data_IF_483533616385
#
_entry.id   IF_483533616385
#
_cell.length_a   1.000
_cell.length_b   1.000
_cell.length_c   1.000
_cell.angle_alpha   90.00
_cell.angle_beta   90.00
_cell.angle_gamma   90.00
#
_symmetry.space_group_name_H-M   'P 1'
#
loop_
_entity.id
_entity.type
_entity.pdbx_description
1 polymer ?
#
# COMPACT_ATOMS: atom_id res chain seq x y z
N UNK A 1 -14.86 -15.46 -9.02
CA UNK A 1 -14.19 -14.11 -8.50
C UNK A 1 -13.31 -13.56 -8.38
N UNK A 2 -13.21 -12.14 -9.09
CA UNK A 2 -12.54 -11.55 -9.91
C UNK A 2 -11.82 -10.13 -8.72
N UNK A 3 -10.75 -9.86 -9.04
CA UNK A 3 -10.10 -8.47 -8.70
C UNK A 3 -10.45 -7.64 -9.34
N UNK A 4 -10.45 -6.58 -9.46
CA UNK A 4 -9.96 -5.09 -10.18
C UNK A 4 -9.22 -3.88 -9.11
N UNK A 5 -8.36 -3.78 -10.04
CA UNK A 5 -8.03 -2.38 -9.85
C UNK A 5 -8.12 -1.13 -10.27
N UNK A 6 -8.08 -0.19 -9.80
CA UNK A 6 -7.96 1.53 -10.54
C UNK A 6 -7.35 2.02 -9.53
N UNK A 7 -6.05 2.81 -10.50
CA UNK A 7 -5.46 4.00 -9.39
C UNK A 7 -4.82 4.84 -9.77
N UNK A 8 -5.03 6.08 -9.55
CA UNK A 8 -3.98 7.10 -9.51
C UNK A 8 -2.94 7.08 -9.08
N UNK A 9 -1.58 7.27 -10.25
CA UNK A 9 -0.03 7.64 -9.64
C UNK A 9 0.31 8.97 -10.14
N UNK A 10 1.34 9.15 -9.48
CA UNK A 10 1.86 10.41 -9.74
C UNK A 10 2.60 10.43 -11.24
N UNK A 11 3.14 9.21 -11.95
CA UNK A 11 3.64 9.33 -13.14
C UNK A 11 2.36 9.90 -13.98
N UNK A 12 1.08 9.41 -13.67
CA UNK A 12 0.16 9.84 -14.52
C UNK A 12 -1.05 10.61 -14.60
N UNK A 13 -1.07 11.08 -13.09
CA UNK A 13 -1.91 12.30 -12.41
C UNK A 13 -1.33 13.59 -11.36
N UNK A 14 -1.06 14.59 -12.62
CA UNK A 14 -0.77 15.69 -11.84
C UNK A 14 -1.15 16.03 -10.05
N UNK A 15 -0.22 16.90 -9.86
CA UNK A 15 -0.75 16.61 -8.26
C UNK A 15 -2.36 17.56 -7.82
N UNK A 16 -2.64 18.35 -9.28
CA UNK A 16 -4.06 19.37 -8.71
C UNK A 16 -5.26 18.30 -8.78
N UNK A 17 -4.95 16.77 -9.97
CA UNK A 17 -5.57 16.09 -10.02
C UNK A 17 -5.77 14.85 -8.62
N UNK A 18 -4.85 14.60 -8.19
CA UNK A 18 -4.62 13.39 -7.18
C UNK A 18 -5.31 14.08 -5.61
N UNK A 19 -5.13 15.36 -5.32
CA UNK A 19 -5.74 16.03 -4.26
C UNK A 19 -7.28 16.24 -3.93
N UNK A 20 -7.53 15.98 -5.24
CA UNK A 20 -9.43 16.09 -5.12
C UNK A 20 -9.73 14.50 -5.10
N UNK A 21 -8.81 13.54 -4.62
CA UNK A 21 -9.39 12.19 -4.52
C UNK A 21 -8.58 11.35 -3.93
N UNK A 22 -7.84 12.55 -3.06
CA UNK A 22 -6.64 12.07 -1.48
C UNK A 22 -7.82 12.10 -0.51
N UNK A 23 -7.57 11.49 0.63
CA UNK A 23 -8.73 11.21 1.66
C UNK A 23 -8.15 11.25 3.03
N UNK A 24 -8.49 11.51 3.69
CA UNK A 24 -7.94 11.29 5.74
C UNK A 24 -8.61 9.58 5.52
N UNK A 25 -7.89 9.44 6.64
CA UNK A 25 -8.56 8.08 7.22
C UNK A 25 -10.24 7.57 7.89
N UNK A 26 -10.51 8.62 8.28
CA UNK A 26 -12.18 8.93 8.30
C UNK A 26 -12.87 8.88 7.35
N UNK A 27 -12.91 10.07 6.07
CA UNK A 27 -12.98 9.72 4.91
C UNK A 27 -12.80 8.16 4.18
N UNK A 28 -11.59 7.90 4.23
CA UNK A 28 -11.63 6.22 3.44
C UNK A 28 -12.24 5.71 4.08
N UNK A 29 -12.39 5.26 5.49
CA UNK A 29 -13.81 4.32 5.69
C UNK A 29 -14.94 4.21 5.79
N UNK A 30 -15.41 5.81 5.68
CA UNK A 30 -16.67 6.30 5.38
C UNK A 30 -16.49 5.77 4.02
N UNK A 31 -15.51 5.76 2.70
CA UNK A 31 -16.13 5.70 1.14
C UNK A 31 -16.25 4.32 1.14
N UNK A 32 -15.38 3.16 1.77
CA UNK A 32 -14.89 2.08 1.10
C UNK A 32 -15.94 1.39 1.58
N UNK A 33 -16.88 1.72 3.05
CA UNK A 33 -18.33 1.29 3.42
C UNK A 33 -19.21 1.60 2.23
N UNK A 34 -19.32 2.95 1.53
CA UNK A 34 -20.51 3.29 0.58
C UNK A 34 -19.79 2.37 -0.55
N UNK A 35 -18.43 2.22 -0.90
CA UNK A 35 -18.46 1.09 -2.48
C UNK A 35 -18.73 -0.07 -1.68
N UNK A 36 -18.74 -0.84 -1.12
CA UNK A 36 -19.23 -1.97 -0.65
C UNK A 36 -20.83 -2.06 -0.52
N UNK A 37 -21.39 -1.17 -0.22
CA UNK A 37 -23.11 -0.74 -0.44
C UNK A 37 -23.51 -1.08 -2.10
N UNK A 38 -22.10 -1.00 -3.31
CA UNK A 38 -22.79 -0.96 -4.41
C UNK A 38 -22.49 -2.46 -4.96
N UNK A 39 -23.61 -3.24 -5.77
CA UNK A 39 -24.04 -4.14 -5.84
C UNK A 39 -22.84 -4.68 -7.56
N UNK A 40 -22.40 -5.69 -7.62
CA UNK A 40 -21.85 -7.24 -6.62
C UNK A 40 -21.05 -6.58 -6.32
N UNK A 41 -20.51 -6.34 -5.66
CA UNK A 41 -19.07 -6.00 -4.65
C UNK A 41 -18.90 -6.90 -3.82
N UNK A 42 -17.86 -7.37 -3.59
CA UNK A 42 -17.94 -8.60 -2.40
C UNK A 42 -17.04 -8.04 -1.12
N UNK A 43 -15.66 -7.19 -2.01
CA UNK A 43 -14.81 -6.61 -1.16
C UNK A 43 -14.19 -5.33 -1.59
N UNK A 44 -14.01 -4.59 -0.63
CA UNK A 44 -12.92 -3.33 -1.27
C UNK A 44 -11.95 -2.80 -0.37
N UNK A 45 -10.40 -2.63 -0.97
CA UNK A 45 -9.30 -1.43 0.32
C UNK A 45 -8.90 -0.38 -0.74
N UNK A 46 -9.28 0.73 -0.01
CA UNK A 46 -8.36 1.75 -0.80
C UNK A 46 -7.11 2.07 -0.17
N UNK A 47 -6.30 2.28 -0.62
CA UNK A 47 -4.30 1.96 -0.61
C UNK A 47 -4.93 3.88 -1.08
N UNK A 48 -4.91 4.93 -0.19
CA UNK A 48 -4.52 6.50 -0.30
C UNK A 48 -3.34 6.75 0.30
N UNK A 49 -2.27 7.31 -0.41
CA UNK A 49 -1.01 7.94 0.16
C UNK A 49 -0.78 9.36 -0.39
N UNK A 50 -0.01 10.27 -0.74
CA UNK A 50 0.87 10.97 -0.86
C UNK A 50 0.66 10.95 -2.69
N UNK A 51 1.24 10.11 -3.08
CA UNK A 51 1.82 9.50 -4.17
C UNK A 51 1.06 8.82 -5.06
N UNK A 52 -0.38 7.93 -4.17
CA UNK A 52 -1.40 7.35 -5.22
C UNK A 52 -2.34 7.52 -4.48
N UNK A 53 -3.66 6.77 -5.14
CA UNK A 53 -4.75 6.61 -4.48
C UNK A 53 -5.36 5.33 -5.28
N UNK A 54 -5.44 4.21 -4.92
CA UNK A 54 -5.98 2.74 -5.30
C UNK A 54 -6.64 1.98 -4.83
N UNK A 55 -7.89 1.68 -5.52
CA UNK A 55 -9.17 1.07 -5.17
C UNK A 55 -9.25 -0.48 -5.70
N UNK A 56 -8.49 -1.12 -4.65
CA UNK A 56 -8.93 -2.69 -5.19
C UNK A 56 -10.06 -2.82 -4.50
N UNK A 57 -10.96 -3.55 -6.03
CA UNK A 57 -11.79 -4.58 -5.87
C UNK A 57 -12.53 -6.23 -5.69
N UNK A 58 -12.71 -6.69 -5.40
CA UNK A 58 -13.89 -7.67 -5.69
C UNK A 58 -15.17 -8.02 -6.22
N UNK A 59 -15.44 -8.91 -7.29
CA UNK A 59 -16.46 -8.85 -8.42
C UNK A 59 -16.85 -10.48 -8.65
N UNK A 60 -18.02 -11.17 -8.85
CA UNK A 60 -17.94 -11.78 -9.80
C UNK A 60 -18.40 -10.67 -11.19
N UNK A 61 -19.09 -10.19 -11.31
CA UNK A 61 -19.31 -9.29 -12.36
C UNK A 61 -17.78 -8.39 -12.88
N UNK A 62 -17.64 -7.72 -14.14
CA UNK A 62 -16.55 -6.92 -14.30
C UNK A 62 -16.92 -5.38 -13.84
N UNK A 63 -15.95 -4.95 -13.12
CA UNK A 63 -15.92 -3.58 -12.60
C UNK A 63 -14.97 -2.88 -13.09
N UNK A 64 -15.54 -1.63 -12.98
CA UNK A 64 -14.87 -0.15 -13.04
C UNK A 64 -14.13 0.29 -11.47
N UNK A 65 -12.84 0.15 -10.93
CA UNK A 65 -13.34 0.86 -9.71
C UNK A 65 -12.91 2.15 -9.76
N UNK A 66 -11.93 2.78 -10.54
CA UNK A 66 -11.71 4.24 -10.73
C UNK A 66 -13.43 4.73 -11.07
N UNK A 67 -14.33 4.59 -11.68
CA UNK A 67 -15.69 5.23 -11.69
C UNK A 67 -16.61 4.75 -10.36
N UNK A 68 -16.04 3.95 -9.50
CA UNK A 68 -16.95 3.28 -7.90
C UNK A 68 -16.54 4.22 -7.07
N UNK A 69 -14.90 4.76 -7.62
CA UNK A 69 -14.47 5.62 -6.41
C UNK A 69 -14.90 7.63 -6.59
N UNK A 70 -15.17 7.37 -7.82
CA UNK A 70 -15.57 9.01 -8.24
C UNK A 70 -17.07 8.83 -7.77
N UNK A 71 -18.15 7.86 -8.05
CA UNK A 71 -18.73 8.02 -7.64
C UNK A 71 -19.29 7.88 -6.34
N UNK A 72 -18.61 7.27 -5.41
CA UNK A 72 -18.54 7.09 -3.76
C UNK A 72 -17.95 8.67 -3.37
N UNK A 73 -16.97 9.29 -4.14
CA UNK A 73 -16.01 10.47 -3.48
C UNK A 73 -17.54 11.52 -3.94
N UNK A 74 -18.40 11.41 -5.02
CA UNK A 74 -18.92 12.65 -5.32
C UNK A 74 -18.38 13.73 -6.34
N UNK A 75 -17.20 13.20 -6.87
CA UNK A 75 -16.21 13.49 -8.00
C UNK A 75 -16.71 13.16 -9.60
N UNK A 76 -16.69 14.00 -10.50
CA UNK A 76 -16.99 13.73 -11.99
C UNK A 76 -15.67 12.84 -12.27
N UNK A 77 -16.50 11.41 -13.29
CA UNK A 77 -15.55 10.59 -13.27
C UNK A 77 -14.69 10.86 -14.78
N UNK A 78 -15.75 11.68 -15.78
CA UNK A 78 -14.89 11.97 -16.90
C UNK A 78 -13.28 12.83 -16.91
N UNK A 79 -13.34 13.51 -16.52
CA UNK A 79 -11.92 14.31 -16.12
C UNK A 79 -10.76 13.87 -15.41
N UNK A 80 -11.28 12.44 -15.07
CA UNK A 80 -10.31 11.41 -14.37
C UNK A 80 -10.12 10.06 -15.31
N UNK A 81 -10.46 9.99 -15.91
CA UNK A 81 -10.88 8.71 -16.45
C UNK A 81 -9.23 8.33 -17.28
N UNK A 82 -8.63 9.08 -18.31
CA UNK A 82 -7.40 8.97 -18.55
C UNK A 82 -6.53 8.67 -17.58
N UNK A 83 -6.49 9.34 -16.60
CA UNK A 83 -5.11 9.32 -15.50
C UNK A 83 -5.35 7.63 -14.51
N UNK A 84 -6.42 7.31 -14.69
CA UNK A 84 -6.54 5.51 -14.27
C UNK A 84 -5.97 4.88 -14.55
N UNK A 85 -5.24 3.99 -14.32
CA UNK A 85 -4.16 2.54 -14.76
C UNK A 85 -5.35 1.43 -14.23
N UNK A 86 -5.96 0.98 -14.74
CA UNK A 86 -6.95 0.16 -15.06
C UNK A 86 -6.28 -1.26 -14.82
N UNK A 87 -6.24 -2.37 -13.87
CA UNK A 87 -5.89 -3.91 -13.92
C UNK A 87 -6.70 -4.71 -13.64
N UNK A 88 -6.25 -6.12 -13.96
CA UNK A 88 -7.71 -6.96 -13.44
C UNK A 88 -6.71 -8.22 -13.01
N UNK A 89 -7.26 -8.96 -12.14
CA UNK A 89 -6.55 -10.03 -11.83
C UNK A 89 -5.29 -10.29 -11.61
N UNK A 90 -4.27 -10.90 -12.19
CA UNK A 90 -2.66 -11.41 -12.52
C UNK A 90 -1.91 -9.79 -12.16
N UNK A 91 -2.57 -8.91 -13.21
CA UNK A 91 -1.96 -7.83 -13.53
C UNK A 91 -2.35 -7.11 -11.77
N UNK A 92 -3.26 -7.30 -11.73
CA UNK A 92 -3.82 -6.10 -10.04
C UNK A 92 -3.15 -7.14 -9.32
N UNK A 93 -2.56 -7.98 -8.95
CA UNK A 93 -1.59 -9.21 -8.03
C UNK A 93 -0.55 -8.63 -8.24
N UNK A 94 0.32 -8.37 -9.52
CA UNK A 94 1.62 -8.40 -9.42
C UNK A 94 1.73 -6.82 -9.19
N UNK A 95 1.01 -6.07 -9.58
CA UNK A 95 0.76 -4.65 -9.42
C UNK A 95 0.92 -4.75 -7.81
N UNK A 96 0.36 -4.81 -6.95
CA UNK A 96 0.06 -4.52 -4.97
C UNK A 96 1.17 -4.89 -4.40
N UNK A 97 1.68 -6.52 -5.29
CA UNK A 97 3.40 -7.25 -4.89
C UNK A 97 4.36 -5.60 -5.06
N UNK A 98 4.54 -5.50 -6.25
CA UNK A 98 5.46 -4.27 -6.39
C UNK A 98 5.51 -3.25 -5.87
N UNK A 99 4.48 -2.67 -5.55
CA UNK A 99 4.03 -1.59 -4.50
C UNK A 99 4.50 -1.92 -2.94
N UNK A 100 3.82 -2.74 -2.58
CA UNK A 100 4.37 -3.29 -1.18
C UNK A 100 6.18 -3.76 -1.05
N UNK A 101 6.85 -3.90 -2.59
CA UNK A 101 7.89 -3.98 -2.33
C UNK A 101 8.60 -2.60 -2.62
N UNK A 102 7.87 -1.19 -2.87
CA UNK A 102 8.08 -0.12 -3.35
C UNK A 102 8.65 -0.09 -4.65
N UNK A 103 8.67 -0.60 -5.78
CA UNK A 103 9.21 -0.86 -6.90
C UNK A 103 8.35 -0.03 -8.18
N UNK A 104 7.29 0.50 -7.26
CA UNK A 104 5.89 1.19 -7.66
C UNK A 104 6.31 2.89 -7.32
N UNK A 105 7.29 3.02 -6.37
CA UNK A 105 6.84 4.21 -5.51
C UNK A 105 8.34 5.77 -6.26
N UNK A 106 7.93 6.35 -6.42
CA UNK A 106 8.77 7.50 -6.55
C UNK A 106 10.09 7.42 -6.26
N UNK A 107 9.96 7.04 -5.01
CA UNK A 107 11.18 6.71 -4.33
C UNK A 107 11.44 5.35 -4.52
N UNK A 108 13.15 4.81 -4.90
CA UNK A 108 12.47 2.99 -5.12
C UNK A 108 12.81 2.82 -4.15
N UNK A 109 12.19 1.59 -3.32
CA UNK A 109 12.38 0.73 -1.95
C UNK A 109 12.08 1.73 -0.78
N UNK A 110 10.78 2.99 -0.69
CA UNK A 110 10.73 3.41 -0.09
C UNK A 110 10.17 3.04 1.59
N UNK A 111 10.45 3.35 2.38
CA UNK A 111 10.33 2.47 3.57
C UNK A 111 8.56 2.65 3.85
N UNK A 112 8.26 3.81 3.87
CA UNK A 112 6.62 4.13 4.44
C UNK A 112 5.76 3.50 3.58
N UNK A 113 6.05 2.88 1.96
CA UNK A 113 4.97 2.35 1.24
C UNK A 113 4.32 0.56 1.85
N UNK A 114 5.23 -0.06 2.22
CA UNK A 114 4.90 -0.56 3.39
C UNK A 114 4.11 -1.01 4.25
N UNK A 115 3.98 -0.24 5.39
CA UNK A 115 3.33 0.79 6.30
C UNK A 115 2.12 0.94 6.12
N UNK A 116 1.68 1.91 4.84
CA UNK A 116 0.47 2.45 4.25
C UNK A 116 0.16 1.48 3.58
N UNK A 117 0.11 0.18 2.87
CA UNK A 117 -0.17 -1.01 2.53
C UNK A 117 -0.95 -1.53 3.45
N UNK A 118 0.02 -2.14 4.87
CA UNK A 118 -0.87 -2.54 5.91
C UNK A 118 -1.74 -1.85 6.73
N UNK A 119 -1.45 -0.07 6.59
CA UNK A 119 -2.38 0.58 7.12
C UNK A 119 -4.37 0.23 6.35
N UNK A 120 -3.62 0.13 4.57
CA UNK A 120 -4.94 0.11 4.24
C UNK A 120 -5.90 -0.99 4.58
N UNK A 121 -5.29 -2.15 4.04
CA UNK A 121 -5.87 -3.37 4.89
C UNK A 121 -6.45 -3.21 6.39
N UNK A 122 -5.50 -2.97 7.61
CA UNK A 122 -6.03 -2.88 8.74
C UNK A 122 -7.39 -2.15 8.25
N UNK A 123 -7.37 -0.80 7.79
CA UNK A 123 -8.66 0.25 8.15
C UNK A 123 -10.05 -0.70 7.41
N UNK A 124 -9.63 -1.18 5.95
CA UNK A 124 -10.69 -1.75 5.39
C UNK A 124 -11.04 -3.35 6.21
N UNK A 125 -10.47 -3.90 7.14
CA UNK A 125 -10.76 -4.67 7.92
C UNK A 125 -11.45 -4.15 9.34
N UNK A 126 -11.18 -3.27 9.98
CA UNK A 126 -11.95 -2.40 10.64
C UNK A 126 -13.34 -1.41 10.13
N UNK A 127 -13.15 -1.54 8.87
CA UNK A 127 -14.77 -0.64 8.70
C UNK A 127 -15.48 -2.06 7.86
N UNK A 128 -14.66 -3.19 7.99
CA UNK A 128 -16.08 -4.72 7.25
C UNK A 128 -15.91 -4.62 6.45
N UNK A 129 -14.98 -4.18 5.11
CA UNK A 129 -15.25 -4.17 3.79
C UNK A 129 -14.19 -5.24 2.93
N UNK A 130 -13.22 -5.56 3.61
CA UNK A 130 -12.48 -6.72 3.03
C UNK A 130 -13.22 -8.09 2.88
N UNK A 131 -12.96 -8.92 2.12
CA UNK A 131 -12.77 -10.89 1.96
C UNK A 131 -11.50 -11.17 2.26
N UNK A 132 -11.97 -12.80 1.89
CA UNK A 132 -11.07 -13.75 1.96
C UNK A 132 -9.56 -13.12 0.97
N UNK A 133 -9.96 -12.81 -0.24
CA UNK A 133 -9.24 -12.66 -1.18
C UNK A 133 -8.53 -11.74 -1.51
N UNK A 134 -8.49 -10.59 -1.02
CA UNK A 134 -8.28 -9.14 -0.54
C UNK A 134 -7.12 -9.67 1.37
N UNK A 135 -7.62 -10.30 1.94
CA UNK A 135 -7.28 -10.24 2.72
C UNK A 135 -5.82 -11.46 2.77
N UNK A 136 -5.71 -11.79 1.87
CA UNK A 136 -4.78 -13.13 1.71
C UNK A 136 -3.42 -12.48 0.72
N UNK A 137 -4.53 -11.68 -0.59
CA UNK A 137 -3.31 -11.07 -1.38
C UNK A 137 -2.53 -10.07 -0.27
N UNK A 138 -3.13 -9.00 0.29
CA UNK A 138 -2.85 -8.04 1.14
C UNK A 138 -1.55 -8.83 2.23
N UNK A 139 -2.01 -9.62 2.54
CA UNK A 139 -0.63 -10.29 3.59
C UNK A 139 0.34 -11.14 2.99
N UNK A 140 0.22 -11.38 1.26
CA UNK A 140 0.89 -12.15 0.70
C UNK A 140 2.00 -10.75 0.12
N UNK A 141 1.62 -9.55 -0.13
CA UNK A 141 2.25 -8.89 -0.52
C UNK A 141 3.05 -8.25 0.52
N UNK A 142 2.45 -7.89 1.85
CA UNK A 142 3.26 -7.41 2.73
C UNK A 142 4.23 -8.65 2.95
N UNK A 143 4.25 -9.78 3.01
CA UNK A 143 5.70 -10.41 3.36
C UNK A 143 6.26 -10.43 1.90
N UNK A 144 6.05 -10.25 0.86
CA UNK A 144 6.76 -9.97 -0.34
C UNK A 144 7.78 -8.66 -0.01
N UNK A 145 7.43 -7.50 0.12
CA UNK A 145 7.90 -6.72 0.81
C UNK A 145 8.57 -6.47 1.64
N UNK A 146 8.31 -7.14 2.68
CA UNK A 146 9.12 -7.07 4.15
C UNK A 146 10.26 -8.33 3.66
N UNK A 147 10.35 -9.02 2.85
CA UNK A 147 11.40 -10.35 2.46
C UNK A 147 12.13 -9.58 1.37
N UNK A 148 11.51 -9.28 0.49
CA UNK A 148 12.49 -7.74 -0.45
C UNK A 148 13.79 -6.89 0.21
N UNK A 149 13.01 -5.98 1.38
CA UNK A 149 13.94 -5.37 2.50
C UNK A 149 14.64 -5.91 3.16
N UNK A 150 14.36 -7.49 3.61
CA UNK A 150 15.29 -8.21 4.46
C UNK A 150 16.05 -8.44 3.64
N UNK A 151 16.54 -8.92 2.18
CA UNK A 151 17.34 -10.17 1.32
C UNK A 151 18.28 -8.26 0.26
N UNK A 152 17.26 -7.92 0.03
CA UNK A 152 18.00 -7.22 -1.11
C UNK A 152 17.66 -5.68 -0.80
N UNK A 153 19.40 -5.30 -0.64
CA UNK A 153 19.06 -3.63 -0.75
C UNK A 153 18.99 -3.31 -1.60
N UNK A 154 17.44 -2.80 -2.18
CA UNK A 154 17.45 -1.74 -3.48
C UNK A 154 18.30 -0.81 -3.25
N UNK A 155 19.63 -1.04 -3.36
CA UNK A 155 20.95 0.36 -3.33
C UNK A 155 20.23 0.93 -4.44
N UNK A 156 20.75 2.25 -4.26
CA UNK A 156 20.44 3.65 -5.02
C UNK A 156 19.39 4.11 -5.21
N UNK A 157 19.33 4.88 -4.33
CA UNK A 157 18.96 6.26 -4.54
C UNK A 157 18.38 6.83 -3.04
N UNK A 158 18.91 7.66 -2.86
CA UNK A 158 18.61 8.49 -1.54
C UNK A 158 16.98 8.55 -1.48
N UNK A 159 16.66 8.20 -0.03
CA UNK A 159 15.69 8.29 0.57
C UNK A 159 14.57 9.51 0.04
N UNK A 160 14.08 9.45 0.15
CA UNK A 160 12.93 10.44 0.87
C UNK A 160 12.27 11.52 -0.37
N UNK A 161 11.76 12.10 -0.17
CA UNK A 161 11.01 13.44 -1.17
C UNK A 161 12.09 14.72 -0.18
N UNK A 162 12.15 14.22 0.99
CA UNK A 162 12.78 15.30 1.76
C UNK A 162 14.30 15.47 1.31
N UNK A 163 15.03 14.54 0.78
CA UNK A 163 16.13 14.68 0.45
C UNK A 163 16.40 15.15 -0.70
N UNK A 164 15.32 14.36 -2.11
CA UNK A 164 15.45 15.38 -3.30
C UNK A 164 15.07 16.62 -3.30
N UNK A 165 14.81 17.01 -1.95
CA UNK A 165 13.99 18.50 -2.16
C UNK A 165 15.38 19.11 -1.53
N UNK A 166 16.20 18.86 -0.62
CA UNK A 166 17.63 19.19 -0.74
C UNK A 166 18.27 19.46 -1.80
N UNK A 167 18.27 18.29 -2.10
CA UNK A 167 19.50 18.36 -3.36
C UNK A 167 18.84 19.13 -4.62
N UNK A 168 17.44 19.43 -4.90
CA UNK A 168 17.06 20.57 -5.25
C UNK A 168 17.24 21.77 -5.17
N UNK A 169 17.21 22.07 -3.84
CA UNK A 169 18.11 23.19 -3.20
C UNK A 169 19.18 23.60 -3.44
N UNK A 170 19.92 22.74 -3.24
CA UNK A 170 21.45 23.27 -3.55
C UNK A 170 21.89 22.88 -5.03
N UNK A 171 20.69 22.68 -5.68
CA UNK A 171 21.06 22.87 -7.42
C UNK A 171 20.58 24.35 -7.66
N UNK A 172 19.67 24.56 -7.32
CA UNK A 172 19.10 26.32 -7.37
C UNK A 172 19.69 26.70 -6.16
N UNK A 173 20.08 26.96 -5.64
CA UNK A 173 20.93 28.29 -4.45
C UNK A 173 21.98 27.80 -4.24
N UNK A 174 22.78 26.59 -4.84
CA UNK A 174 24.16 26.41 -4.19
C UNK A 174 24.26 25.92 -2.85
N UNK A 175 25.39 25.98 -2.73
CA UNK A 175 25.48 25.83 -1.47
C UNK A 175 25.01 26.30 0.25
N UNK A 176 23.74 25.54 0.80
CA UNK A 176 22.89 25.67 1.88
C UNK A 176 23.71 26.42 3.50
N UNK A 177 24.59 26.20 3.96
CA UNK A 177 25.57 26.27 4.56
C UNK A 177 25.40 27.93 5.14
N UNK A 178 24.82 28.33 6.08
CA UNK A 178 24.49 29.43 6.87
C UNK A 178 23.27 30.26 6.36
N UNK A 179 22.08 29.48 5.36
CA UNK A 179 20.97 29.77 5.12
C UNK A 179 20.19 29.25 6.65
N UNK A 180 18.75 30.25 6.35
CA UNK A 180 17.71 29.73 7.46
C UNK A 180 16.71 29.31 6.85
N UNK A 181 16.26 28.08 7.25
CA UNK A 181 15.39 27.87 6.82
C UNK A 181 14.25 27.57 7.93
N UNK A 182 13.25 27.66 7.93
CA UNK A 182 11.84 26.90 8.51
C UNK A 182 11.42 26.02 7.81
N UNK A 183 10.68 25.00 8.39
CA UNK A 183 10.34 23.57 8.33
C UNK A 183 8.74 23.60 8.62
N UNK A 184 7.67 23.63 8.38
CA UNK A 184 5.89 23.66 8.91
C UNK A 184 5.91 22.25 8.50
N UNK A 185 5.66 21.71 9.74
CA UNK A 185 5.42 20.13 10.34
C UNK A 185 6.39 19.36 10.46
N UNK A 186 5.94 18.69 11.65
CA UNK A 186 6.67 17.55 12.85
C UNK A 186 6.29 16.54 12.46
N UNK A 187 5.75 16.01 11.26
CA UNK A 187 5.82 14.62 10.88
C UNK A 187 7.03 13.72 10.66
N UNK A 188 7.05 12.64 9.82
CA UNK A 188 8.09 12.11 10.06
C UNK A 188 8.62 12.70 8.52
N UNK A 189 7.86 12.85 7.40
CA UNK A 189 8.86 13.99 6.15
C UNK A 189 9.64 15.46 6.96
N UNK A 190 8.61 16.05 7.88
CA UNK A 190 9.15 17.34 8.34
C UNK A 190 10.35 16.78 9.19
N UNK A 191 10.15 16.06 10.51
CA UNK A 191 11.71 15.71 11.02
C UNK A 191 13.07 15.79 9.75
N UNK A 192 12.39 14.47 8.79
CA UNK A 192 14.09 14.18 8.07
C UNK A 192 14.33 15.56 7.05
N UNK A 193 13.71 16.40 6.49
CA UNK A 193 13.77 17.36 5.76
C UNK A 193 14.39 18.50 7.12
N UNK A 194 13.91 18.89 7.92
CA UNK A 194 14.77 19.41 9.12
C UNK A 194 16.25 18.85 9.27
N UNK A 195 16.37 17.34 9.60
CA UNK A 195 17.49 16.57 10.31
C UNK A 195 18.65 16.83 8.43
N UNK A 196 18.59 16.63 7.67
CA UNK A 196 18.76 16.77 6.49
C UNK A 196 18.91 18.40 6.03
N UNK A 197 18.42 19.17 6.26
CA UNK A 197 18.81 20.96 5.80
C UNK A 197 20.29 21.08 7.33
N UNK A 198 19.85 20.76 8.16
CA UNK A 198 20.84 20.88 9.15
C UNK A 198 22.31 20.56 8.77
N UNK A 199 22.17 18.91 7.98
CA UNK A 199 23.41 18.25 7.79
C UNK A 199 24.08 18.82 6.99
N UNK A 200 23.37 19.60 6.22
CA UNK A 200 23.92 21.11 4.81
C UNK A 200 24.28 22.33 5.35
N UNK A 201 24.45 22.62 6.95
CA UNK A 201 24.89 23.53 7.63
C UNK A 201 23.76 24.82 7.66
N UNK A 202 22.06 24.56 7.43
CA UNK A 202 21.51 25.48 7.70
C UNK A 202 20.80 25.82 9.14
N UNK A 203 20.88 26.86 9.43
CA UNK A 203 19.62 27.22 10.37
C UNK A 203 18.71 26.73 10.47
N UNK A 204 17.68 25.65 11.09
CA UNK A 204 16.55 25.26 10.84
C UNK A 204 15.72 25.50 12.00
N UNK A 205 14.50 25.65 11.50
CA UNK A 205 13.35 26.02 13.01
C UNK A 205 12.29 24.85 12.75
N UNK A 206 11.78 24.33 13.33
CA UNK A 206 10.74 23.67 12.63
C UNK A 206 9.28 23.91 13.97
N UNK A 207 8.33 24.09 13.09
CA UNK A 207 7.10 24.18 13.77
C UNK A 207 6.58 23.61 14.54
N UNK A 208 6.14 23.67 15.75
CA UNK A 208 5.19 22.73 16.23
C UNK A 208 4.01 23.04 16.72
N UNK A 209 3.04 22.28 17.16
CA UNK A 209 1.32 22.54 17.15
C UNK A 209 1.46 22.21 19.08
N UNK A 210 0.94 23.21 19.90
CA UNK A 210 0.81 23.29 20.57
C UNK A 210 0.14 21.90 21.35
N UNK A 211 -0.99 21.24 21.22
CA UNK A 211 -2.13 20.46 20.89
C UNK A 211 -1.48 19.04 21.17
N UNK A 212 -0.31 18.56 21.05
CA UNK A 212 0.43 17.04 21.28
C UNK A 212 0.48 16.70 22.90
N UNK A 213 -0.22 15.89 23.58
CA UNK A 213 -0.25 15.52 24.50
C UNK A 213 1.34 14.09 24.27
N UNK A 214 2.42 14.20 24.35
CA UNK A 214 3.40 13.09 24.78
C UNK A 214 4.45 13.73 23.85
N UNK A 215 5.98 13.51 24.28
CA UNK A 215 7.22 13.16 24.16
C UNK A 215 7.52 14.39 22.56
N UNK A 216 7.47 15.35 22.14
CA UNK A 216 7.61 15.64 20.46
C UNK A 216 8.83 15.89 20.16
N UNK A 217 9.34 14.62 19.36
CA UNK A 217 10.79 14.82 19.15
C UNK A 217 11.21 16.18 17.72
N UNK A 218 12.47 16.20 18.00
CA UNK A 218 12.93 17.19 17.54
C UNK A 218 14.12 17.43 17.05
N UNK A 219 14.23 17.27 16.02
CA UNK A 219 15.92 16.90 15.37
C UNK A 219 17.09 17.22 16.50
N UNK A 220 18.21 17.01 16.37
CA UNK A 220 19.09 17.23 17.33
C UNK A 220 19.82 19.02 16.32
N UNK A 221 19.81 19.89 17.06
CA UNK A 221 20.28 21.01 16.10
C UNK A 221 18.91 21.77 15.56
N UNK A 222 18.28 21.67 15.93
CA UNK A 222 17.04 22.71 14.97
C UNK A 222 16.41 23.18 16.21
N UNK A 223 16.13 24.34 15.69
CA UNK A 223 15.07 25.05 16.62
C UNK A 223 13.64 24.75 16.68
N UNK A 224 12.97 25.62 17.74
CA UNK A 224 11.34 24.92 17.81
C UNK A 224 10.95 26.42 17.62
N UNK A 225 9.76 26.80 16.86
CA UNK A 225 8.83 27.48 16.67
C UNK A 225 7.31 27.49 16.72
N UNK A 226 6.69 27.81 17.80
CA UNK A 226 5.51 27.94 17.66
C UNK A 226 4.30 28.17 16.33
N UNK A 227 3.42 27.29 15.89
CA UNK A 227 3.12 27.07 14.50
C UNK A 227 2.09 28.50 14.15
N UNK A 228 1.51 28.76 15.00
CA UNK A 228 0.57 30.47 15.12
C UNK A 228 1.91 31.39 15.07
N UNK A 229 3.34 31.43 15.42
CA UNK A 229 4.23 32.53 14.99
C UNK A 229 4.85 32.31 13.26
N UNK A 230 4.70 31.06 12.65
CA UNK A 230 5.47 30.70 11.92
C UNK A 230 5.34 31.49 10.52
N UNK A 231 4.38 33.08 10.51
CA UNK A 231 4.58 33.67 9.50
C UNK A 231 5.82 34.78 10.16
N UNK A 232 5.85 34.84 10.93
CA UNK A 232 6.78 35.80 11.95
C UNK A 232 8.08 35.18 11.52
N UNK A 233 8.08 33.72 12.03
CA UNK A 233 9.68 33.27 11.34
C UNK A 233 9.94 33.18 9.66
N UNK A 234 8.60 33.17 9.02
CA UNK A 234 9.32 33.49 7.59
C UNK A 234 9.59 34.53 6.95
N UNK A 235 8.95 35.77 7.89
CA UNK A 235 10.10 36.83 7.40
C UNK A 235 11.58 37.16 7.13
N UNK A 236 12.01 36.14 8.07
CA UNK A 236 13.47 36.23 8.72
C UNK A 236 13.90 34.65 8.12
N UNK A 237 13.46 34.02 7.24
CA UNK A 237 14.31 32.55 6.47
C UNK A 237 14.24 32.86 4.94
N UNK A 238 15.23 32.14 4.35
CA UNK A 238 15.71 32.21 2.86
C UNK A 238 15.12 31.20 2.49
N UNK A 239 14.67 30.16 3.35
CA UNK A 239 13.86 28.65 2.32
C UNK A 239 12.84 28.62 3.21
N UNK A 240 11.43 28.16 2.65
CA UNK A 240 10.39 27.66 3.67
C UNK A 240 10.57 26.33 3.24
N UNK A 241 10.39 24.96 3.94
CA UNK A 241 9.95 23.72 3.73
C UNK A 241 8.40 23.73 4.30
N UNK A 242 7.50 22.68 3.63
CA UNK A 242 6.52 22.38 4.40
C UNK A 242 6.00 21.18 4.02
N UNK A 243 5.55 20.23 5.10
CA UNK A 243 4.95 18.97 5.25
C UNK A 243 4.36 18.31 6.19
N UNK A 244 3.11 18.96 6.28
CA UNK A 244 2.62 18.78 6.90
C UNK A 244 1.05 17.56 6.33
N UNK A 245 0.18 17.10 7.35
CA UNK A 245 -0.98 16.65 6.84
C UNK A 245 -2.54 17.38 7.19
N UNK A 246 -2.36 18.39 6.55
CA UNK A 246 -3.67 19.41 6.86
C UNK A 246 -4.34 19.17 5.58
N UNK A 247 -6.07 19.14 6.15
CA UNK A 247 -6.26 19.32 4.56
C UNK A 247 -6.65 20.70 3.87
N UNK A 248 -6.11 21.41 4.60
CA UNK A 248 -6.39 22.68 4.45
C UNK A 248 -4.74 23.51 3.96
N UNK A 249 -4.68 24.16 3.23
CA UNK A 249 -4.15 25.28 2.85
C UNK A 249 -3.31 26.19 4.36
N UNK A 250 -1.93 25.64 4.75
CA UNK A 250 -1.03 26.36 5.53
C UNK A 250 -0.78 28.10 5.53
N UNK A 251 -0.15 27.54 4.28
CA UNK A 251 -0.24 29.03 3.56
C UNK A 251 -0.57 29.72 2.72
N UNK A 252 -1.21 30.43 2.64
CA UNK A 252 -2.45 31.11 1.47
C UNK A 252 -1.22 32.42 0.79
N UNK A 253 -1.88 32.54 0.14
CA UNK A 253 -1.11 33.88 -1.12
C UNK A 253 -1.29 34.94 -0.45
N UNK A 254 -2.45 35.66 0.11
CA UNK A 254 -2.61 36.52 0.80
C UNK A 254 -2.14 37.14 1.94
N UNK A 255 -1.60 35.73 2.82
CA UNK A 255 -0.74 35.46 4.19
C UNK A 255 0.53 35.46 3.32
N UNK A 256 1.05 35.42 2.87
CA UNK A 256 2.42 35.04 2.40
C UNK A 256 2.77 36.32 1.43
N UNK A 257 2.26 37.04 0.76
CA UNK A 257 2.14 38.37 0.31
C UNK A 257 1.95 39.46 1.18
N UNK A 258 1.82 38.81 2.72
CA UNK A 258 1.67 40.41 3.45
C UNK A 258 3.24 40.53 4.32
N UNK A 259 4.09 39.21 3.87
CA UNK A 259 5.52 39.33 4.56
C UNK A 259 6.46 40.45 3.99
N UNK A 260 6.93 41.12 4.65
CA UNK A 260 7.70 42.22 4.37
C UNK A 260 9.44 42.15 3.79
N UNK A 261 9.25 40.21 4.20
CA UNK A 261 10.78 39.52 3.44
C UNK A 261 10.43 38.50 3.36
N UNK A 262 9.80 37.62 2.36
CA UNK A 262 9.44 36.32 2.37
C UNK A 262 10.55 34.94 1.20
N UNK A 263 10.67 34.04 2.31
CA UNK A 263 11.36 33.27 1.41
C UNK A 263 11.68 33.45 0.11
N UNK A 264 12.63 33.06 -0.40
CA UNK A 264 12.68 33.18 -1.71
C UNK A 264 12.40 31.35 -2.52
N UNK A 265 12.70 30.79 -1.88
CA UNK A 265 12.25 29.76 -2.26
C UNK A 265 11.55 28.52 -1.16
N UNK A 266 11.03 28.33 -2.02
CA UNK A 266 9.55 27.58 -0.68
C UNK A 266 9.26 26.38 -1.38
N UNK A 267 9.20 25.14 -0.57
CA UNK A 267 8.71 23.95 -0.95
C UNK A 267 7.71 23.06 -0.47
N UNK A 268 7.00 22.62 -1.20
CA UNK A 268 5.33 21.86 -0.50
C UNK A 268 5.66 20.00 -0.78
N UNK A 269 6.02 19.83 0.23
CA UNK A 269 6.31 18.03 0.22
C UNK A 269 4.84 17.65 0.89
N UNK A 270 3.75 18.55 0.74
CA UNK A 270 2.14 17.94 1.44
C UNK A 270 1.17 17.68 -0.15
N UNK A 271 0.69 16.17 0.37
CA UNK A 271 -0.63 16.20 0.01
C UNK A 271 -1.44 15.53 0.73
N UNK A 272 -3.22 16.96 0.62
CA UNK A 272 -2.79 17.88 0.08
C UNK A 272 -2.11 19.26 0.13
N UNK A 273 -2.04 19.72 -0.82
CA UNK A 273 -1.01 21.20 -0.40
C UNK A 273 -1.17 21.75 0.61
N UNK A 274 -0.20 22.17 1.33
CA UNK A 274 0.02 23.24 2.11
C UNK A 274 -0.03 24.69 1.64
N UNK A 275 0.77 24.86 0.70
CA UNK A 275 0.98 25.97 0.02
C UNK A 275 -0.03 26.45 -0.76
N UNK A 276 -0.67 27.40 -1.08
CA UNK A 276 -1.56 27.91 -2.31
C UNK A 276 -0.69 28.13 -3.32
N UNK A 277 -1.11 27.40 -4.42
CA UNK A 277 -0.03 27.39 -5.98
C UNK A 277 0.07 28.84 -6.26
N UNK A 278 -1.11 29.91 -6.38
CA UNK A 278 -0.77 31.47 -6.27
C UNK A 278 0.06 31.86 -5.73
N UNK A 279 0.93 31.12 -4.48
CA UNK A 279 2.51 31.73 -4.12
C UNK A 279 3.64 32.10 -5.07
N UNK A 280 3.85 31.16 -5.97
CA UNK A 280 4.30 31.22 -7.09
C UNK A 280 4.50 32.16 -7.89
N UNK A 281 3.44 32.85 -7.91
CA UNK A 281 2.85 34.20 -8.88
C UNK A 281 3.83 35.20 -8.28
N UNK A 282 4.48 35.61 -6.81
CA UNK A 282 4.50 36.17 -6.52
C UNK A 282 6.33 36.26 -6.64
N UNK A 283 6.73 38.15 -7.34
CA UNK A 283 7.85 38.40 -7.37
C UNK A 283 8.71 38.03 -6.55
N UNK A 284 10.14 37.39 -6.91
CA UNK A 284 11.03 36.53 -6.65
C UNK A 284 11.10 35.29 -5.20
N UNK A 285 9.98 34.71 -5.47
CA UNK A 285 9.26 33.93 -5.18
C UNK A 285 9.68 32.48 -5.95
N UNK A 286 10.29 31.28 -5.72
CA UNK A 286 9.85 30.01 -6.84
C UNK A 286 9.46 29.26 -5.69
N UNK A 287 8.00 28.80 -6.17
CA UNK A 287 7.64 27.38 -5.13
C UNK A 287 7.78 26.15 -6.16
N UNK A 288 8.49 25.61 -5.55
CA UNK A 288 8.44 24.14 -5.78
C UNK A 288 7.26 22.96 -5.11
N UNK A 289 6.59 22.03 -5.69
CA UNK A 289 5.84 21.01 -5.16
C UNK A 289 6.58 19.37 -5.19
N UNK A 290 5.58 18.48 -4.85
CA UNK A 290 6.25 17.16 -4.78
C UNK A 290 6.91 16.95 -6.34
N UNK A 291 6.06 17.12 -7.24
CA UNK A 291 5.93 17.12 -8.56
C UNK A 291 7.37 17.81 -9.64
N UNK A 292 7.66 18.42 -8.59
CA UNK A 292 8.59 19.07 -9.33
C UNK A 292 10.65 18.51 -8.72
N UNK A 293 10.48 17.52 -7.96
CA UNK A 293 11.51 16.82 -7.48
C UNK A 293 12.28 16.02 -7.94
N UNK A 294 11.80 15.61 -9.39
CA UNK A 294 12.48 15.00 -10.42
C UNK A 294 11.91 13.73 -10.71
N UNK A 295 11.66 12.97 -11.40
CA UNK A 295 11.47 11.36 -11.54
C UNK A 295 12.84 10.96 -11.64
N UNK A 296 13.03 10.56 -10.23
CA UNK A 296 14.01 9.43 -9.88
C UNK A 296 14.15 8.00 -10.01
N UNK A 297 13.08 7.36 -11.24
CA UNK A 297 13.01 6.55 -11.71
C UNK A 297 13.63 6.00 -13.31
N UNK A 298 14.83 7.07 -13.86
CA UNK A 298 14.93 6.83 -14.79
C UNK A 298 16.52 6.05 -13.84
N UNK A 299 16.58 4.39 -15.73
CA UNK A 299 17.40 3.57 -15.09
C UNK A 299 16.75 2.45 -13.84
N UNK A 300 16.19 2.33 -13.72
CA UNK A 300 15.92 1.37 -12.56
C UNK A 300 15.50 -0.42 -13.37
N UNK A 301 17.23 -1.16 -13.13
CA UNK A 301 16.75 -2.40 -13.37
C UNK A 301 16.03 -3.51 -12.09
N UNK A 302 15.02 -4.24 -12.02
CA UNK A 302 14.70 -4.50 -11.17
C UNK A 302 15.82 -5.79 -10.61
N UNK A 303 16.36 -6.00 -9.68
CA UNK A 303 17.26 -6.94 -9.21
C UNK A 303 16.58 -8.64 -9.83
N UNK A 304 17.13 -9.34 -10.50
CA UNK A 304 16.53 -10.76 -10.46
C UNK A 304 15.87 -11.53 -9.08
N UNK A 305 16.95 -11.23 -8.32
CA UNK A 305 16.53 -11.47 -6.44
C UNK A 305 15.01 -10.87 -6.64
N UNK A 306 14.81 -10.16 -6.38
CA UNK A 306 13.41 -9.75 -6.06
C UNK A 306 12.24 -9.83 -6.89
N UNK A 307 12.68 -10.21 -8.00
CA UNK A 307 11.83 -10.82 -8.87
C UNK A 307 11.38 -11.99 -8.26
N UNK A 308 12.59 -13.01 -8.16
CA UNK A 308 12.14 -14.02 -7.73
C UNK A 308 11.25 -14.04 -6.06
N UNK A 309 11.54 -13.32 -5.51
CA UNK A 309 10.69 -13.08 -4.34
C UNK A 309 8.92 -13.32 -4.65
N UNK A 310 9.11 -12.05 -5.51
CA UNK A 310 7.62 -11.71 -5.67
C UNK A 310 6.82 -13.16 -6.22
N UNK A 311 7.50 -13.49 -7.38
CA UNK A 311 7.25 -15.03 -8.10
C UNK A 311 6.87 -15.83 -7.24
N UNK A 312 7.49 -15.85 -5.91
CA UNK A 312 7.24 -17.29 -5.12
C UNK A 312 5.86 -16.67 -4.18
N UNK A 313 6.13 -15.46 -3.92
CA UNK A 313 4.71 -15.05 -3.05
C UNK A 313 3.63 -14.99 -3.80
N UNK A 314 3.80 -14.49 -5.02
CA UNK A 314 2.39 -14.56 -6.05
C UNK A 314 2.30 -15.79 -6.13
N UNK A 315 2.88 -17.55 -6.40
CA UNK A 315 2.64 -18.55 -6.47
C UNK A 315 1.97 -19.22 -5.39
N UNK A 316 2.58 -19.07 -4.26
CA UNK A 316 1.96 -18.97 -3.26
C UNK A 316 0.16 -18.39 -2.89
N UNK A 317 0.10 -17.59 -3.60
CA UNK A 317 -1.10 -16.71 -3.40
C UNK A 317 -1.99 -17.55 -4.45
N UNK A 318 -1.60 -17.81 -5.56
CA UNK A 318 -2.29 -18.83 -6.37
C UNK A 318 -2.52 -19.77 -5.97
N UNK A 319 -1.59 -20.47 -5.43
CA UNK A 319 -1.65 -21.90 -4.35
C UNK A 319 -3.23 -22.02 -3.72
N UNK A 320 -3.13 -21.10 -2.93
CA UNK A 320 -4.13 -20.48 -1.71
C UNK A 320 -5.69 -20.88 -2.17
N UNK A 321 -5.78 -19.78 -3.52
CA UNK A 321 -6.79 -18.99 -4.30
C UNK A 321 -7.34 -20.20 -5.17
N UNK A 322 -6.33 -21.52 -5.80
CA UNK A 322 -6.63 -22.58 -6.14
C UNK A 322 -7.28 -23.48 -5.56
N UNK A 323 -6.54 -23.72 -4.29
CA UNK A 323 -7.20 -24.31 -2.88
C UNK A 323 -8.77 -24.41 -1.97
N UNK A 324 -8.95 -22.94 -2.62
CA UNK A 324 -9.79 -22.18 -1.72
C UNK A 324 -11.52 -22.37 -2.91
N UNK A 325 -10.87 -22.06 -4.15
CA UNK A 325 -11.79 -22.10 -5.30
C UNK A 325 -12.52 -23.92 -5.43
N UNK A 326 -11.52 -25.33 -4.97
CA UNK A 326 -11.22 -26.13 -4.99
C UNK A 326 -12.68 -26.82 -3.97
N UNK A 327 -12.32 -26.08 -3.34
CA UNK A 327 -13.04 -26.22 -1.28
C UNK A 327 -14.56 -26.88 -1.71
N UNK A 328 -15.25 -26.45 -2.35
CA UNK A 328 -16.83 -26.58 -2.49
C UNK A 328 -17.04 -28.29 -3.02
N UNK A 329 -15.77 -28.87 -4.05
CA UNK A 329 -15.73 -29.55 -5.19
C UNK A 329 -15.14 -30.90 -3.89
N UNK A 330 -14.39 -30.44 -2.98
CA UNK A 330 -13.32 -31.76 -1.90
C UNK A 330 -14.83 -31.58 -1.07
N UNK A 331 -15.76 -30.82 -0.45
CA UNK A 331 -16.56 -30.90 -0.08
C UNK A 331 -17.65 -32.00 -0.25
N UNK A 332 -18.07 -31.66 -1.69
CA UNK A 332 -19.17 -32.55 -2.51
C UNK A 332 -18.60 -34.07 -2.71
N UNK A 333 -16.94 -34.47 -2.97
CA UNK A 333 -16.89 -35.52 -3.32
C UNK A 333 -16.49 -36.11 -1.45
N UNK A 334 -16.31 -35.57 -0.72
CA UNK A 334 -16.29 -36.24 1.00
C UNK A 334 -17.75 -36.48 0.87
N UNK A 335 -18.95 -35.52 0.39
CA UNK A 335 -20.23 -35.99 1.20
C UNK A 335 -20.63 -37.42 0.05
N UNK A 336 -20.15 -37.57 -1.43
CA UNK A 336 -20.27 -38.78 -2.23
C UNK A 336 -19.73 -40.12 -1.63
N UNK A 337 -18.27 -39.84 -0.96
CA UNK A 337 -17.70 -40.68 -0.65
C UNK A 337 -18.56 -41.25 0.66
N UNK A 338 -18.74 -40.05 1.27
CA UNK A 338 -19.69 -40.71 2.63
C UNK A 338 -20.89 -41.62 2.86
N UNK A 339 -21.72 -41.12 1.72
CA UNK A 339 -22.78 -41.98 1.33
C UNK A 339 -22.73 -43.20 0.00
N UNK A 340 -21.27 -43.38 -0.13
CA UNK A 340 -21.16 -44.47 -1.14
C UNK A 340 -20.25 -45.68 0.42
N UNK A 341 -20.14 -45.59 1.59
CA UNK A 341 -19.05 -45.73 2.04
C UNK A 341 -20.43 -46.38 3.25
N UNK A 342 -21.54 -45.46 3.58
CA UNK A 342 -22.02 -45.98 4.33
C UNK A 342 -23.67 -46.70 3.47
N UNK A 343 -23.98 -46.28 2.37
CA UNK A 343 -24.17 -47.94 1.54
C UNK A 343 -24.07 -49.03 1.68
N UNK A 344 -22.74 -49.17 1.99
CA UNK A 344 -21.92 -50.36 1.95
C UNK A 344 -21.95 -50.95 3.49
N UNK A 345 -21.96 -50.00 4.48
CA UNK A 345 -22.00 -50.15 5.83
C UNK A 345 -22.57 -51.47 6.48
N UNK A 346 -24.31 -51.62 5.23
CA UNK A 346 -25.08 -52.79 5.64
C UNK A 346 -24.96 -54.23 4.85
N UNK A 347 -23.29 -53.94 4.41
CA UNK A 347 -22.92 -55.21 4.20
C UNK A 347 -22.02 -55.65 4.78
N UNK A 348 -21.35 -55.01 6.01
CA UNK A 348 -20.40 -55.13 6.82
C UNK A 348 -20.14 -55.65 7.65
N UNK A 349 -21.74 -55.52 8.52
CA UNK A 349 -22.03 -56.11 9.36
C UNK A 349 -21.52 -56.95 10.74
N UNK A 350 -20.44 -58.02 10.15
CA UNK A 350 -19.55 -58.23 11.72
C UNK A 350 -18.45 -58.29 11.36
N UNK A 351 -18.00 -56.81 10.13
CA UNK A 351 -16.74 -56.44 10.54
C UNK A 351 -16.22 -55.84 11.79
N UNK A 352 -14.67 -56.23 12.25
CA UNK A 352 -14.13 -55.39 13.17
C UNK A 352 -13.87 -53.41 12.94
N UNK A 353 -13.93 -52.61 13.79
CA UNK A 353 -13.67 -51.54 13.20
C UNK A 353 -12.03 -50.96 12.49
N UNK A 354 -11.32 -51.90 12.87
CA UNK A 354 -10.00 -51.67 12.28
C UNK A 354 -10.59 -52.24 10.40
N UNK A 355 -11.01 -53.21 10.29
CA UNK A 355 -11.27 -53.65 8.48
C UNK A 355 -12.27 -52.73 8.10
N UNK A 356 -13.24 -52.30 8.96
CA UNK A 356 -14.12 -50.83 8.41
C UNK A 356 -13.10 -49.90 8.14
N UNK A 357 -11.97 -49.63 8.80
CA UNK A 357 -11.15 -48.22 8.39
C UNK A 357 -10.26 -48.71 7.55
N UNK A 358 -9.82 -49.70 7.31
CA UNK A 358 -9.35 -50.49 6.26
C UNK A 358 -9.36 -50.42 4.59
N UNK A 359 -10.75 -51.25 4.62
CA UNK A 359 -11.76 -51.25 3.48
C UNK A 359 -11.78 -49.84 3.06
N UNK A 360 -12.40 -49.02 4.07
CA UNK A 360 -12.55 -47.42 3.70
C UNK A 360 -11.63 -46.84 3.30
N UNK A 361 -10.34 -46.61 3.39
CA UNK A 361 -9.05 -46.01 3.10
C UNK A 361 -8.51 -46.62 1.54
N UNK A 362 -8.75 -47.66 1.44
CA UNK A 362 -8.74 -48.22 0.04
C UNK A 362 -9.85 -48.10 -0.72
N UNK A 363 -10.88 -48.03 -0.66
CA UNK A 363 -11.65 -47.76 -1.76
C UNK A 363 -11.33 -46.39 -1.99
N UNK A 364 -11.36 -45.60 -0.94
CA UNK A 364 -11.22 -43.96 -1.22
C UNK A 364 -10.05 -43.46 -1.77
N UNK A 365 -8.51 -44.56 -1.45
CA UNK A 365 -7.61 -44.23 -1.97
C UNK A 365 -7.83 -44.51 -3.97
N UNK A 366 -8.22 -45.84 -4.11
CA UNK A 366 -8.70 -46.16 -5.38
C UNK A 366 -9.12 -45.49 -6.21
N UNK A 367 -10.37 -45.07 -5.85
CA UNK A 367 -11.40 -44.16 -6.22
C UNK A 367 -11.04 -42.76 -6.78
N UNK A 368 -9.97 -42.29 -5.31
CA UNK A 368 -9.07 -41.32 -6.20
C UNK A 368 -8.03 -41.02 -7.06
N UNK A 369 -7.68 -42.15 -7.28
CA UNK A 369 -6.47 -42.51 -8.44
C UNK A 369 -6.82 -43.04 -9.16
N UNK A 370 -7.85 -43.59 -9.34
CA UNK A 370 -9.07 -43.69 -11.23
C UNK A 370 -9.69 -42.25 -11.23
N UNK A 371 -10.07 -41.68 -10.32
CA UNK A 371 -10.15 -40.16 -10.87
C UNK A 371 -9.37 -39.04 -11.66
N UNK A 372 -8.10 -39.29 -10.82
CA UNK A 372 -7.25 -38.71 -11.06
C UNK A 372 -6.26 -39.04 -12.18
N UNK A 373 -6.07 -40.42 -13.00
CA UNK A 373 -5.27 -41.27 -13.36
C UNK A 373 -3.89 -40.37 -14.21
N UNK A 374 -4.93 -39.46 -15.31
CA UNK A 374 -4.23 -38.86 -16.05
C UNK A 374 -3.26 -37.96 -15.50
N UNK A 375 -3.68 -37.20 -14.12
CA UNK A 375 -2.72 -36.13 -12.87
C UNK A 375 -1.76 -36.95 -11.81
N UNK A 376 -2.04 -38.01 -11.80
CA UNK A 376 -1.30 -38.68 -10.54
C UNK A 376 0.15 -39.17 -11.04
N UNK A 377 0.96 -38.70 -10.11
CA UNK A 377 2.38 -38.71 -10.47
C UNK A 377 3.06 -39.48 -9.30
N UNK A 378 4.21 -40.06 -9.05
CA UNK A 378 4.78 -40.76 -7.27
C UNK A 378 5.81 -40.03 -7.14
N UNK A 379 5.87 -38.31 -8.02
CA UNK A 379 6.13 -37.19 -7.11
C UNK A 379 5.19 -36.46 -6.42
N UNK A 380 3.84 -36.80 -6.51
CA UNK A 380 2.68 -35.60 -5.98
C UNK A 380 2.22 -36.87 -5.00
N UNK A 381 2.04 -38.35 -4.91
CA UNK A 381 1.85 -38.97 -4.20
C UNK A 381 3.22 -39.07 -3.16
N UNK A 382 3.94 -39.30 -2.89
CA UNK A 382 5.10 -38.72 -2.19
C UNK A 382 5.37 -37.56 -1.02
N UNK A 383 4.87 -36.19 -2.08
CA UNK A 383 4.40 -35.33 -1.15
C UNK A 383 2.83 -35.36 -0.44
N UNK A 384 1.99 -36.01 -0.76
CA UNK A 384 1.13 -36.55 -0.21
C UNK A 384 1.15 -37.37 0.87
N UNK A 385 2.20 -38.40 1.06
CA UNK A 385 2.83 -39.34 1.71
C UNK A 385 3.50 -38.60 3.01
N UNK A 386 4.12 -37.84 2.71
CA UNK A 386 4.90 -37.05 3.40
C UNK A 386 4.17 -35.89 4.41
N UNK A 387 3.28 -35.61 3.96
CA UNK A 387 2.31 -34.47 4.95
C UNK A 387 1.28 -35.07 5.59
N UNK A 388 0.85 -36.64 5.39
CA UNK A 388 0.26 -37.43 6.42
C UNK A 388 1.08 -38.04 7.46
N UNK A 389 2.15 -38.31 7.01
CA UNK A 389 3.49 -38.55 8.24
C UNK A 389 3.80 -37.48 9.38
N UNK A 390 3.83 -35.99 9.14
CA UNK A 390 3.75 -35.00 9.38
C UNK A 390 2.98 -34.58 10.18
N UNK A 391 1.77 -35.23 10.20
CA UNK A 391 0.05 -34.86 11.14
C UNK A 391 0.00 -35.70 12.30
N UNK A 392 0.89 -36.69 11.69
CA UNK A 392 0.49 -38.09 13.08
C UNK A 392 1.02 -37.91 14.37
N UNK A 393 2.46 -36.94 14.20
CA UNK A 393 3.00 -36.51 15.75
C UNK A 393 2.28 -35.09 16.32
N UNK A 394 1.17 -34.80 15.72
CA UNK A 394 -0.07 -33.87 17.00
C UNK A 394 -0.97 -34.34 17.08
N UNK A 395 -1.42 -33.87 18.33
CA UNK A 395 -2.80 -34.72 18.52
C UNK A 395 -3.75 -34.75 17.92
N UNK A 396 -4.76 -35.64 18.08
CA UNK A 396 -6.22 -35.99 17.17
C UNK A 396 -6.71 -34.75 17.63
N UNK A 397 -7.06 -33.86 16.27
CA UNK A 397 -8.06 -32.86 16.49
C UNK A 397 -9.45 -33.18 15.72
N UNK A 398 -10.49 -33.33 17.25
CA UNK A 398 -11.71 -33.65 17.22
C UNK A 398 -11.89 -32.61 17.71
N UNK A 399 -12.58 -31.90 16.64
CA UNK A 399 -13.77 -31.02 16.62
C UNK A 399 -14.45 -31.12 15.27
#
# INVERSE_FOLDING_TARGET
>A
MNLFLSGLEHSLAPINLREKLSFTKTQTGDLVRKILSFPPISGCVLLSTCNRTELYVTSEEEQDPGKLLCEAAKVPYAPYQAAFVTLSNDEAVQHLMEVAAGLRSRIWGEDQILAQVKGAITLAREAGTTDGLLETLFRSAIAAGKEVRTHVHLTAVPASAARAAVELLKQKNGPLTGQKALVIGNGEMGRLSASLLYQEGCQVSVTLRTYHHGETIVPPGCGVVPYDERFLHMNQCDILLSATTSPHYTVTREAFAALSSPPRVVIDLAIPRDIQPEVSTLPGVTLFNIDDLGDFAQHRTIPPEVTAILDTHKENFYRWLHYKECMSSVDSLKQALMERLFTQQELMGDLSAAEVVEIAVDKTVDLLVSGLADRITSENLAKCESKIRLHTTGRPVIS
#
